data_IF_013256747625
#
_entry.id   IF_013256747625
#
_cell.length_a   1.000
_cell.length_b   1.000
_cell.length_c   1.000
_cell.angle_alpha   90.00
_cell.angle_beta   90.00
_cell.angle_gamma   90.00
#
_symmetry.space_group_name_H-M   'P 1'
#
loop_
_entity.id
_entity.type
_entity.pdbx_description
1 polymer ?
#
# COMPACT_ATOMS: atom_id res chain seq x y z
N UNK A 1 8.83 11.86 -4.07
CA UNK A 1 9.48 10.83 -3.30
C UNK A 1 11.02 11.28 -3.90
N UNK A 2 12.37 10.89 -2.65
CA UNK A 2 13.38 10.53 -2.76
C UNK A 2 14.19 9.31 -3.25
N UNK A 3 14.90 9.71 -4.64
CA UNK A 3 15.13 7.74 -4.77
C UNK A 3 15.79 6.94 -3.14
N UNK A 4 16.51 7.61 -2.21
CA UNK A 4 16.70 7.47 -1.35
C UNK A 4 15.39 6.18 -0.80
N UNK A 5 13.87 7.46 -0.10
CA UNK A 5 12.88 7.13 0.00
C UNK A 5 12.28 5.85 -0.98
N UNK A 6 12.67 6.04 -1.80
CA UNK A 6 11.75 4.41 -2.72
C UNK A 6 12.54 3.33 -2.78
N UNK A 7 13.87 3.56 -2.67
CA UNK A 7 14.46 2.70 -2.23
C UNK A 7 14.54 1.28 -0.72
N UNK A 8 14.23 2.29 0.19
CA UNK A 8 13.30 1.71 1.73
C UNK A 8 12.19 0.91 1.42
N UNK A 9 11.40 1.93 0.24
CA UNK A 9 9.68 1.19 0.46
C UNK A 9 9.87 -0.52 -0.26
N UNK A 10 10.99 -0.50 -1.22
CA UNK A 10 11.46 -1.19 -2.21
C UNK A 10 12.10 -2.54 -1.33
N UNK A 11 12.93 -1.94 -0.29
CA UNK A 11 13.93 -2.67 0.60
C UNK A 11 12.49 -3.67 1.75
N UNK A 12 11.89 -2.81 2.11
CA UNK A 12 10.65 -3.59 3.34
C UNK A 12 9.97 -3.66 2.51
N UNK A 13 9.58 -3.88 1.24
CA UNK A 13 8.57 -4.44 0.30
C UNK A 13 9.24 -5.99 0.32
N UNK A 14 10.36 -5.79 -0.04
CA UNK A 14 11.07 -7.27 -0.40
C UNK A 14 11.35 -8.10 0.64
N UNK A 15 11.66 -7.56 1.83
CA UNK A 15 11.85 -8.10 3.23
C UNK A 15 10.95 -9.37 3.82
N UNK A 16 9.30 -8.17 3.41
CA UNK A 16 7.82 -9.13 3.47
C UNK A 16 7.60 -9.89 2.91
N UNK A 17 8.02 -10.02 1.54
CA UNK A 17 8.50 -10.88 0.40
C UNK A 17 9.11 -12.00 1.30
N UNK A 18 9.85 -11.71 1.39
CA UNK A 18 11.38 -13.33 1.46
C UNK A 18 10.30 -13.11 3.09
N UNK A 19 10.13 -12.94 3.89
CA UNK A 19 9.48 -13.57 4.74
C UNK A 19 7.78 -14.55 4.72
N UNK A 20 7.17 -14.07 3.78
CA UNK A 20 5.76 -14.62 3.20
C UNK A 20 6.47 -15.97 2.48
N UNK A 21 7.56 -16.02 1.50
CA UNK A 21 8.48 -17.18 1.19
C UNK A 21 8.66 -17.95 2.03
N UNK A 22 9.60 -17.72 3.03
CA UNK A 22 9.35 -18.69 3.92
C UNK A 22 9.07 -18.91 5.29
N UNK A 23 8.01 -18.84 5.24
CA UNK A 23 7.18 -18.84 6.29
C UNK A 23 5.66 -17.91 6.35
N UNK A 24 5.20 -18.70 5.07
CA UNK A 24 3.52 -18.12 4.73
C UNK A 24 3.01 -17.94 5.91
N UNK A 25 2.69 -18.38 6.74
CA UNK A 25 1.44 -18.77 8.16
C UNK A 25 2.27 -17.62 8.79
N UNK A 26 2.63 -16.93 8.93
CA UNK A 26 2.95 -15.56 9.59
C UNK A 26 2.06 -14.73 9.01
N UNK A 27 1.87 -14.90 8.00
CA UNK A 27 0.69 -13.87 7.71
C UNK A 27 -1.13 -14.98 7.28
N UNK A 28 -1.89 -14.15 7.76
CA UNK A 28 -3.46 -15.10 8.19
C UNK A 28 -4.10 -14.25 7.30
N UNK A 29 -4.23 -13.15 7.09
CA UNK A 29 -4.69 -11.66 6.43
C UNK A 29 -4.10 -10.51 5.82
N UNK A 30 -4.75 -9.81 5.09
CA UNK A 30 -4.26 -9.16 4.49
C UNK A 30 -3.55 -8.05 5.51
N UNK A 31 -4.38 -7.60 6.71
CA UNK A 31 -4.03 -6.53 7.47
C UNK A 31 -2.81 -7.42 8.32
N UNK A 32 -2.60 -8.36 8.58
CA UNK A 32 -1.20 -8.83 8.73
C UNK A 32 -0.44 -8.49 7.80
N UNK A 33 -0.22 -8.54 6.88
CA UNK A 33 0.58 -7.72 5.73
C UNK A 33 1.15 -6.47 5.57
N UNK A 34 -0.18 -5.95 6.31
CA UNK A 34 -0.56 -4.46 6.36
C UNK A 34 0.58 -3.71 7.97
N UNK A 35 0.35 -4.79 8.77
CA UNK A 35 0.69 -4.23 9.81
C UNK A 35 2.41 -4.53 9.84
N UNK A 36 2.56 -5.69 9.70
CA UNK A 36 4.26 -5.83 9.11
C UNK A 36 4.86 -5.08 8.15
N UNK A 37 4.21 -4.92 7.09
CA UNK A 37 4.82 -3.94 6.43
C UNK A 37 5.26 -2.15 6.36
N UNK A 38 3.79 -1.90 7.29
CA UNK A 38 3.69 -0.29 8.25
C UNK A 38 5.23 -0.60 9.30
N UNK A 39 5.18 -2.03 10.08
CA UNK A 39 6.09 -1.63 11.23
C UNK A 39 7.54 -1.40 10.62
N UNK A 40 7.70 -1.70 9.12
CA UNK A 40 9.17 -1.15 8.65
C UNK A 40 9.51 -0.32 7.91
N UNK A 41 8.30 0.53 7.40
CA UNK A 41 8.07 1.35 7.22
C UNK A 41 8.28 2.71 8.00
N UNK A 42 7.51 2.64 9.35
CA UNK A 42 7.70 3.26 10.60
C UNK A 42 8.91 3.83 11.09
N UNK A 43 9.81 2.96 10.78
CA UNK A 43 11.41 3.19 11.22
C UNK A 43 12.02 4.31 10.44
N UNK A 44 11.45 4.60 9.18
CA UNK A 44 11.92 5.52 7.85
C UNK A 44 10.98 6.79 7.86
N UNK A 45 9.50 6.69 8.65
CA UNK A 45 8.49 7.53 7.89
C UNK A 45 7.95 8.28 9.17
N UNK A 46 8.15 8.00 10.51
CA UNK A 46 7.67 8.03 11.71
C UNK A 46 7.91 9.89 12.00
N UNK A 47 9.19 9.78 11.32
CA UNK A 47 9.81 11.94 11.96
C UNK A 47 8.61 12.42 11.84
N UNK A 48 8.63 13.65 13.06
CA UNK A 48 7.39 14.56 12.50
C UNK A 48 8.18 16.01 12.36
N UNK A 49 6.82 15.97 10.82
CA UNK A 49 6.94 17.02 10.55
C UNK A 49 6.09 18.00 10.47
N UNK A 50 6.11 19.18 10.24
CA UNK A 50 5.41 20.43 10.37
C UNK A 50 4.09 20.10 9.08
N UNK A 51 3.12 20.71 9.32
CA UNK A 51 1.98 20.45 7.98
C UNK A 51 1.46 21.61 7.89
N UNK A 52 1.15 21.96 6.62
CA UNK A 52 0.85 23.43 5.85
C UNK A 52 0.32 24.28 6.87
N UNK A 53 -0.36 23.94 7.70
CA UNK A 53 -1.37 24.60 8.63
C UNK A 53 -1.51 24.86 10.00
N UNK A 54 0.28 24.51 10.65
CA UNK A 54 0.89 24.73 11.43
C UNK A 54 1.50 23.67 12.38
N UNK A 55 0.23 22.09 12.25
CA UNK A 55 0.23 21.48 13.27
C UNK A 55 1.22 20.51 12.92
N UNK A 56 1.38 19.30 13.29
CA UNK A 56 2.66 18.11 13.03
C UNK A 56 2.25 16.64 13.00
N UNK A 57 2.69 16.42 12.08
CA UNK A 57 2.26 14.63 11.10
C UNK A 57 3.44 14.34 11.17
N UNK A 58 3.45 12.83 10.56
CA UNK A 58 4.29 11.93 9.82
C UNK A 58 3.87 11.49 8.61
N UNK A 59 5.10 10.57 7.99
CA UNK A 59 4.48 10.34 6.36
C UNK A 59 3.80 9.46 6.00
N UNK A 60 4.03 8.17 6.89
CA UNK A 60 3.02 7.17 6.82
C UNK A 60 1.98 7.05 7.21
N UNK A 61 1.02 7.16 6.55
CA UNK A 61 -0.59 6.61 7.22
C UNK A 61 -1.31 5.55 6.39
N UNK A 62 -2.26 4.43 6.81
CA UNK A 62 -3.10 3.74 6.42
C UNK A 62 -4.40 4.34 6.21
N UNK A 63 -5.83 2.89 5.22
CA UNK A 63 -6.48 3.64 5.16
C UNK A 63 -6.96 5.14 4.31
N UNK A 64 -6.30 5.53 3.83
CA UNK A 64 -6.72 6.65 3.41
C UNK A 64 -7.59 7.01 2.10
N UNK A 65 -8.61 7.63 2.80
CA UNK A 65 -9.83 7.90 1.51
C UNK A 65 -9.02 9.19 0.78
N UNK A 66 -9.20 9.17 -0.81
CA UNK A 66 -9.78 9.85 -2.13
C UNK A 66 -10.28 10.53 -2.00
N UNK A 67 -10.83 11.81 -1.81
CA UNK A 67 -12.16 12.55 -1.82
C UNK A 67 -11.47 13.91 -3.21
N UNK A 68 -11.93 13.36 -4.22
CA UNK A 68 -11.37 14.31 -5.60
C UNK A 68 -12.76 15.54 -5.61
N UNK A 69 -13.24 15.67 -6.92
CA UNK A 69 -14.25 16.51 -7.06
C UNK A 69 -16.06 15.74 -6.72
N UNK A 70 -15.91 15.04 -5.77
CA UNK A 70 -16.67 14.10 -5.02
C UNK A 70 -17.54 12.67 -5.64
N UNK A 71 -16.74 12.27 -6.64
CA UNK A 71 -16.99 11.03 -7.29
C UNK A 71 -15.56 10.24 -7.28
N UNK A 72 -14.34 9.99 -7.03
CA UNK A 72 -13.50 9.54 -6.65
C UNK A 72 -13.78 9.03 -4.83
N UNK A 73 -13.67 7.72 -5.06
CA UNK A 73 -14.28 7.53 -3.74
C UNK A 73 -13.13 5.83 -3.41
N UNK A 74 -11.68 6.84 -3.67
CA UNK A 74 -10.78 5.35 -3.09
C UNK A 74 -10.57 5.22 -2.13
N UNK A 75 -10.16 4.03 -1.59
CA UNK A 75 -9.21 4.00 -0.24
C UNK A 75 -7.76 3.01 -0.31
N UNK A 76 -6.86 3.86 0.01
CA UNK A 76 -5.79 2.97 -0.29
C UNK A 76 -5.17 2.30 1.28
N UNK A 77 -4.55 1.17 1.00
CA UNK A 77 -3.99 0.36 1.98
C UNK A 77 -3.27 1.57 2.81
N UNK A 78 -1.92 1.53 2.42
CA UNK A 78 -0.52 2.62 2.87
C UNK A 78 -0.55 3.80 1.77
N UNK A 79 -0.14 5.24 2.31
CA UNK A 79 0.10 6.29 1.65
C UNK A 79 1.18 7.05 2.51
N UNK A 80 1.94 7.26 1.47
CA UNK A 80 3.04 7.97 2.44
C UNK A 80 2.74 9.74 1.43
N UNK A 81 2.50 10.37 2.86
CA UNK A 81 2.41 12.25 2.81
C UNK A 81 3.83 12.62 2.60
N UNK A 82 3.51 13.72 1.81
CA UNK A 82 3.94 15.17 2.19
C UNK A 82 3.54 15.79 3.21
N UNK A 83 4.35 15.79 3.96
CA UNK A 83 3.22 16.52 5.43
C UNK A 83 3.11 18.01 4.82
N UNK A 84 4.33 18.63 4.71
CA UNK A 84 4.22 20.09 4.46
C UNK A 84 3.27 20.76 3.69
N UNK A 85 2.46 19.45 2.85
CA UNK A 85 1.27 19.44 1.74
C UNK A 85 0.25 19.34 2.64
N UNK A 86 -0.32 18.60 4.13
CA UNK A 86 -0.95 18.39 5.04
C UNK A 86 -2.52 19.94 5.36
N UNK A 87 -2.99 19.30 5.46
CA UNK A 87 -3.98 20.48 6.55
C UNK A 87 -4.63 19.79 7.09
N UNK A 88 -4.59 19.99 8.19
CA UNK A 88 -5.19 19.08 9.45
C UNK A 88 -6.57 20.09 10.45
N UNK A 89 -5.64 21.04 10.89
CA UNK A 89 -6.78 22.22 11.18
C UNK A 89 -7.60 22.98 10.76
N UNK A 90 -7.60 23.52 9.30
CA UNK A 90 -8.18 24.25 8.85
C UNK A 90 -9.41 23.84 8.49
N UNK A 91 -10.32 23.27 9.24
CA UNK A 91 -11.71 22.23 9.37
C UNK A 91 -13.25 22.59 8.58
N UNK A 92 -12.62 24.09 7.99
CA UNK A 92 -13.68 24.67 7.33
C UNK A 92 -14.19 24.23 5.63
N UNK A 93 -12.98 23.94 5.34
CA UNK A 93 -12.66 23.21 3.93
C UNK A 93 -12.50 21.67 3.78
N UNK A 94 -12.68 21.10 5.30
CA UNK A 94 -12.10 19.63 5.19
C UNK A 94 -12.97 19.04 4.75
N UNK A 95 -13.18 17.55 4.25
CA UNK A 95 -13.29 16.39 4.03
C UNK A 95 -14.54 16.23 5.55
N UNK A 96 -15.03 15.36 5.83
CA UNK A 96 -16.03 14.72 6.89
C UNK A 96 -14.74 13.93 7.92
N UNK A 97 -13.72 13.80 7.56
CA UNK A 97 -12.34 13.14 8.20
C UNK A 97 -11.59 14.00 9.03
N UNK A 98 -11.28 15.50 8.72
CA UNK A 98 -10.70 16.25 9.65
C UNK A 98 -9.59 16.45 9.64
N UNK A 99 -8.89 16.10 7.95
CA UNK A 99 -7.94 16.44 7.20
C UNK A 99 -7.77 16.20 5.60
N UNK A 100 -7.19 17.21 4.78
CA UNK A 100 -6.26 17.06 3.73
C UNK A 100 -5.55 17.24 3.20
N UNK A 101 -5.08 16.78 2.37
CA UNK A 101 -3.48 16.80 1.25
C UNK A 101 -3.79 16.19 -0.27
N UNK A 102 -2.59 16.66 -1.41
CA UNK A 102 -3.15 17.37 -2.60
C UNK A 102 -2.14 16.32 -3.39
N UNK A 103 -0.78 15.85 -2.69
CA UNK A 103 -0.20 14.88 -3.29
C UNK A 103 0.54 13.69 -2.24
N UNK A 104 0.13 12.83 -2.46
CA UNK A 104 1.14 11.63 -1.85
C UNK A 104 2.25 11.63 -2.29
N UNK A 105 3.74 10.93 -1.84
CA UNK A 105 4.56 10.64 -2.24
C UNK A 105 4.88 9.27 -2.59
N UNK A 106 3.97 8.35 -2.04
CA UNK A 106 3.96 7.21 -2.28
C UNK A 106 2.56 6.38 -1.74
N UNK A 107 2.10 5.55 -2.91
CA UNK A 107 0.76 4.74 -2.52
C UNK A 107 1.12 2.82 -2.71
N UNK A 108 1.07 2.02 -1.87
CA UNK A 108 1.29 0.73 -1.76
C UNK A 108 -0.01 0.67 -1.27
N UNK A 109 -0.85 -0.13 -2.79
CA UNK A 109 -1.75 -1.56 -1.95
C UNK A 109 -1.56 -2.94 -2.28
N UNK A 110 -2.34 -3.41 -1.52
CA UNK A 110 -1.98 -5.13 -1.02
C UNK A 110 -2.84 -5.83 -0.93
N UNK A 111 -2.44 -6.52 -1.59
CA UNK A 111 -3.46 -7.99 -1.70
C UNK A 111 -2.78 -9.11 -1.38
N UNK A 112 -3.57 -9.80 -0.46
CA UNK A 112 -3.36 -11.54 -0.31
C UNK A 112 -4.45 -12.38 -0.24
N UNK A 113 -4.05 -13.58 -1.32
CA UNK A 113 -4.90 -14.39 -1.22
C UNK A 113 -4.67 -15.66 -0.37
N UNK A 114 -5.70 -16.46 0.48
CA UNK A 114 -5.34 -17.06 1.22
C UNK A 114 -5.73 -18.34 0.61
N UNK A 115 -5.13 -20.04 0.96
CA UNK A 115 -5.08 -21.12 0.46
C UNK A 115 -6.84 -21.24 -0.19
N UNK A 116 -7.68 -21.36 1.04
CA UNK A 116 -9.27 -21.67 0.80
C UNK A 116 -9.79 -20.01 -0.11
N UNK A 117 -9.00 -19.21 -0.81
CA UNK A 117 -9.29 -18.18 -1.03
C UNK A 117 -9.94 -17.43 -2.59
N UNK A 118 -9.85 -16.76 -3.05
CA UNK A 118 -10.77 -16.57 -4.54
C UNK A 118 -10.24 -17.41 -5.91
N UNK A 119 -10.70 -17.80 -6.56
CA UNK A 119 -9.97 -18.46 -7.90
C UNK A 119 -9.31 -17.78 -8.47
N UNK A 120 -8.61 -18.08 -9.30
CA UNK A 120 -7.35 -17.44 -9.94
C UNK A 120 -7.64 -16.08 -10.53
N UNK A 121 -9.21 -16.77 -11.69
CA UNK A 121 -9.26 -15.68 -12.35
C UNK A 121 -9.78 -14.05 -11.39
N UNK A 122 -10.38 -14.78 -10.79
CA UNK A 122 -11.25 -13.46 -9.72
C UNK A 122 -9.60 -12.91 -9.08
N UNK A 123 -8.64 -13.50 -8.66
CA UNK A 123 -7.37 -12.76 -7.50
C UNK A 123 -6.97 -12.06 -9.12
N UNK A 124 -6.90 -12.73 -10.17
CA UNK A 124 -6.00 -11.56 -10.82
C UNK A 124 -6.76 -10.04 -11.43
N UNK A 125 -8.13 -10.39 -11.26
CA UNK A 125 -9.34 -9.07 -11.50
C UNK A 125 -8.86 -8.17 -10.96
N UNK A 126 -8.96 -8.56 -9.25
CA UNK A 126 -8.95 -7.51 -8.30
C UNK A 126 -7.15 -6.73 -8.41
N UNK A 127 -6.32 -7.61 -8.32
CA UNK A 127 -5.11 -6.83 -8.82
C UNK A 127 -5.30 -6.05 -10.29
N UNK A 128 -5.64 -6.17 -11.05
CA UNK A 128 -5.88 -5.75 -12.25
C UNK A 128 -6.76 -4.30 -11.61
N UNK A 129 -7.72 -4.22 -11.25
CA UNK A 129 -8.40 -3.76 -10.64
C UNK A 129 -7.52 -2.30 -9.55
N UNK A 130 -6.92 -3.08 -8.62
CA UNK A 130 -6.08 -1.88 -8.10
C UNK A 130 -4.35 -1.09 -9.07
N UNK A 131 -4.14 -1.79 -9.76
CA UNK A 131 -3.56 -1.75 -10.82
C UNK A 131 -3.98 -0.15 -11.70
N UNK A 132 -5.11 -0.47 -12.55
CA UNK A 132 -6.30 0.63 -13.19
C UNK A 132 -6.49 1.52 -12.54
N UNK A 133 -6.81 1.30 -11.09
CA UNK A 133 -7.15 2.83 -10.02
C UNK A 133 -6.07 3.48 -9.97
N UNK A 134 -4.34 2.91 -9.76
CA UNK A 134 -3.54 3.34 -10.08
C UNK A 134 -2.83 4.42 -10.79
N UNK A 135 -3.31 3.75 -12.08
CA UNK A 135 -3.21 4.14 -13.08
C UNK A 135 -3.97 5.97 -12.91
N UNK A 136 -5.50 5.45 -13.31
CA UNK A 136 -5.96 6.70 -12.63
C UNK A 136 -5.90 7.26 -11.90
N UNK A 137 -5.26 7.71 -10.87
CA UNK A 137 -5.10 8.51 -10.07
C UNK A 137 -3.31 9.69 -10.59
N UNK A 138 -2.98 8.78 -11.02
CA UNK A 138 -1.46 9.52 -11.71
C UNK A 138 -1.73 11.11 -12.27
N UNK A 139 -3.00 10.97 -13.51
CA UNK A 139 -3.32 12.11 -13.90
C UNK A 139 -3.87 13.15 -12.91
N UNK A 140 -4.72 12.81 -11.91
CA UNK A 140 -5.25 13.65 -10.85
C UNK A 140 -4.08 14.07 -9.96
N UNK A 141 -2.94 13.74 -10.05
CA UNK A 141 -1.98 14.31 -8.85
C UNK A 141 -1.35 15.12 -10.00
N UNK A 142 -1.09 14.97 -11.16
CA UNK A 142 -0.10 15.37 -12.37
C UNK A 142 -0.78 16.76 -12.47
N UNK A 143 -2.18 16.75 -12.67
CA UNK A 143 -3.09 17.79 -13.29
C UNK A 143 -3.16 19.01 -11.92
N UNK A 144 -2.94 18.54 -10.94
CA UNK A 144 -3.10 19.48 -10.10
C UNK A 144 -1.78 19.88 -9.90
N UNK A 145 -0.90 19.68 -10.08
CA UNK A 145 0.51 20.45 -10.21
C UNK A 145 1.67 20.13 -9.02
N UNK A 146 1.67 18.43 -8.68
CA UNK A 146 2.32 17.88 -7.59
C UNK A 146 3.80 18.16 -8.19
N UNK A 147 4.88 18.65 -7.87
CA UNK A 147 6.02 18.92 -7.56
C UNK A 147 7.04 17.68 -7.89
N UNK A 148 6.23 16.90 -7.04
CA UNK A 148 7.10 15.70 -7.15
C UNK A 148 6.59 14.37 -7.40
N UNK A 149 6.80 13.42 -8.09
CA UNK A 149 6.51 12.47 -8.47
C UNK A 149 5.68 11.65 -7.60
N UNK A 150 4.68 10.83 -7.56
CA UNK A 150 4.31 9.82 -6.63
C UNK A 150 4.58 8.43 -7.56
N UNK A 151 5.08 7.81 -5.94
CA UNK A 151 5.79 6.27 -6.73
C UNK A 151 4.40 5.56 -6.02
N UNK A 152 4.33 3.99 -7.08
CA UNK A 152 3.06 3.50 -6.82
C UNK A 152 3.87 1.85 -6.69
N UNK A 153 3.18 1.11 -5.78
CA UNK A 153 3.06 -0.41 -5.39
C UNK A 153 2.13 -1.33 -5.38
N UNK A 154 2.40 -2.06 -5.82
CA UNK A 154 0.81 -3.58 -5.75
C UNK A 154 1.63 -4.14 -5.21
N UNK A 155 1.43 -4.60 -3.31
CA UNK A 155 2.15 -5.96 -3.15
C UNK A 155 1.53 -7.33 -2.92
N UNK A 156 1.73 -8.20 -4.03
CA UNK A 156 0.18 -9.15 -4.39
C UNK A 156 1.03 -10.44 -3.58
N UNK A 157 0.29 -10.92 -2.50
CA UNK A 157 1.14 -12.17 -1.54
C UNK A 157 0.03 -13.51 -2.04
N UNK A 158 0.11 -14.19 -3.10
CA UNK A 158 -0.49 -15.63 -3.38
C UNK A 158 -0.08 -16.66 -2.63
N UNK A 159 -0.93 -17.04 -1.34
CA UNK A 159 -0.32 -18.10 -0.35
C UNK A 159 -1.37 -19.60 -0.90
N UNK A 160 -2.09 -19.42 -1.81
CA UNK A 160 -2.71 -20.59 -2.68
C UNK A 160 -1.92 -21.50 -3.00
N UNK A 161 -1.15 -20.76 -4.27
CA UNK A 161 -0.42 -21.28 -5.40
C UNK A 161 0.86 -21.39 -4.04
N UNK A 162 1.49 -20.80 -3.43
CA UNK A 162 2.58 -21.51 -3.05
C UNK A 162 2.57 -22.45 -1.97
N UNK A 163 1.08 -23.04 -1.44
CA UNK A 163 0.98 -24.13 -0.54
C UNK A 163 0.75 -25.64 -2.18
N UNK A 164 0.28 -25.41 -3.51
CA UNK A 164 -0.05 -25.84 -4.32
C UNK A 164 1.57 -26.85 -4.48
N UNK A 165 2.57 -25.37 -4.79
CA UNK A 165 3.83 -26.10 -4.94
C UNK A 165 4.52 -26.83 -3.78
N UNK A 166 3.86 -26.68 -2.73
CA UNK A 166 4.71 -27.31 -1.73
C UNK A 166 4.20 -29.00 -1.66
N UNK A 167 2.99 -28.82 -2.07
CA UNK A 167 1.83 -30.31 -2.08
C UNK A 167 2.60 -31.35 -2.77
N UNK A 168 3.10 -30.40 -4.44
CA UNK A 168 3.52 -31.37 -5.34
C UNK A 168 4.85 -31.67 -4.49
N UNK A 169 6.19 -31.28 -4.16
CA UNK A 169 7.37 -31.99 -3.65
C UNK A 169 7.13 -32.84 -2.69
N UNK A 170 5.51 -32.96 -1.68
CA UNK A 170 5.97 -33.29 -0.91
C UNK A 170 5.13 -34.80 -1.39
N UNK A 171 4.30 -35.07 -2.30
CA UNK A 171 3.72 -36.12 -2.94
C UNK A 171 5.17 -37.71 -2.75
N UNK A 172 5.03 -38.57 -2.25
CA UNK A 172 6.08 -39.76 -2.09
C UNK A 172 6.09 -39.67 -4.10
N UNK A 173 7.32 -40.35 -4.07
CA UNK A 173 7.76 -41.21 -5.32
C UNK A 173 7.23 -42.58 -4.76
N UNK A 174 5.85 -42.84 -5.53
CA UNK A 174 5.29 -44.17 -5.72
C UNK A 174 6.08 -44.84 -6.25
N UNK A 175 7.62 -45.17 -6.04
CA UNK A 175 8.07 -46.71 -6.78
C UNK A 175 7.45 -47.75 -6.33
N UNK A 176 6.82 -48.17 -7.55
CA UNK A 176 6.81 -49.44 -7.90
C UNK A 176 6.40 -50.62 -7.07
#
# INVERSE_FOLDING_TARGET
>A
MTEEDHAVVDRCIAEVVKRFRSSPNVFLTEDDVRVHLCGKLLSHFDTEERTRDGDRSISLHTETRWYGDGTLKLRSDIVLIDVGTLDVLRHSQMPSKGYGFNFPKGIIEIKFRRPNGKSDRMWISDIEQDIQKLEGLQPVFRDAGSPVQTSFWVLALDKKRQYASQSEQAAPSNGW
#
